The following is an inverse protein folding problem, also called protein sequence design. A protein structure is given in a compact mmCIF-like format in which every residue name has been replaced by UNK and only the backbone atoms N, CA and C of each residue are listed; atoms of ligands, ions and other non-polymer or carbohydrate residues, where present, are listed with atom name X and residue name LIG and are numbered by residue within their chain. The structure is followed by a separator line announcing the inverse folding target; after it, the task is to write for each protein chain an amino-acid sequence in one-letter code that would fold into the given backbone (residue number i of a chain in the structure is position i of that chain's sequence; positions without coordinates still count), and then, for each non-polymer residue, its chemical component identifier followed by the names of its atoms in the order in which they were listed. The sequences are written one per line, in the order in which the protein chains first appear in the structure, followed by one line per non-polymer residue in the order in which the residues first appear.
data_IF_931015019784
#
_entry.id   IF_931015019784
#
_cell.length_a   1.000
_cell.length_b   1.000
_cell.length_c   1.000
_cell.angle_alpha   90.00
_cell.angle_beta   90.00
_cell.angle_gamma   90.00
#
_symmetry.space_group_name_H-M   'P 1'
#
loop_
_entity.id
_entity.type
_entity.pdbx_description
1 polymer ?
#
# COMPACT_ATOMS: atom_id res chain seq x y z
N UNK A 1 -0.30 -35.56 -27.11
CA UNK A 1 -0.02 -34.07 -26.33
C UNK A 1 -0.81 -34.30 -24.84
N UNK A 2 0.27 -33.78 -23.76
CA UNK A 2 0.00 -34.03 -22.68
C UNK A 2 -0.88 -33.43 -22.16
N UNK A 3 -1.73 -34.19 -21.16
CA UNK A 3 -3.15 -33.89 -19.91
C UNK A 3 -3.13 -32.31 -19.80
N UNK A 4 -1.33 -32.19 -19.20
CA UNK A 4 -1.58 -30.74 -18.92
C UNK A 4 -1.77 -29.72 -19.64
N UNK A 5 -1.04 -29.77 -21.31
CA UNK A 5 -1.02 -28.79 -22.29
C UNK A 5 -3.14 -29.02 -22.77
N UNK A 6 -3.46 -29.53 -22.78
CA UNK A 6 -5.07 -29.73 -23.17
C UNK A 6 -5.48 -29.04 -22.01
N UNK A 7 -5.41 -29.17 -20.90
CA UNK A 7 -6.15 -28.03 -20.21
C UNK A 7 -5.83 -26.66 -20.05
N UNK A 8 -4.50 -26.68 -20.46
CA UNK A 8 -3.71 -24.99 -20.59
C UNK A 8 -5.10 -24.79 -21.84
N UNK A 9 -4.72 -25.52 -23.02
CA UNK A 9 -5.19 -24.91 -24.11
C UNK A 9 -6.94 -24.64 -23.97
N UNK A 10 -7.57 -25.55 -23.28
CA UNK A 10 -8.98 -25.01 -23.14
C UNK A 10 -9.31 -24.04 -22.53
N UNK A 11 -8.38 -23.95 -21.18
CA UNK A 11 -8.72 -22.83 -20.20
C UNK A 11 -8.42 -21.63 -20.91
N UNK A 12 -7.14 -21.68 -22.21
CA UNK A 12 -7.05 -20.37 -22.77
C UNK A 12 -8.05 -20.12 -23.88
N UNK A 13 -9.33 -21.17 -24.07
CA UNK A 13 -10.29 -20.78 -25.30
C UNK A 13 -11.43 -20.40 -24.21
N UNK A 14 -11.54 -20.70 -22.87
CA UNK A 14 -12.99 -19.75 -22.97
C UNK A 14 -12.50 -18.41 -21.69
N UNK A 15 -11.16 -18.33 -21.73
CA UNK A 15 -10.37 -17.12 -21.50
C UNK A 15 -10.84 -16.40 -22.91
N UNK A 16 -10.73 -16.69 -24.18
CA UNK A 16 -10.52 -15.73 -25.54
C UNK A 16 -12.05 -15.50 -26.10
N UNK A 17 -12.86 -16.12 -25.16
CA UNK A 17 -14.60 -15.76 -25.35
C UNK A 17 -14.41 -14.44 -25.28
N UNK A 18 -15.36 -13.39 -25.59
CA UNK A 18 -15.94 -11.89 -26.06
C UNK A 18 -16.63 -11.95 -24.46
N UNK A 19 -17.47 -13.05 -24.18
CA UNK A 19 -17.89 -12.72 -23.04
C UNK A 19 -17.37 -13.90 -21.99
N UNK A 20 -17.08 -14.24 -21.25
CA UNK A 20 -16.75 -15.13 -20.84
C UNK A 20 -17.57 -15.55 -19.80
N UNK A 21 -18.13 -17.42 -20.08
CA UNK A 21 -19.04 -17.84 -18.79
C UNK A 21 -18.61 -18.20 -17.27
N UNK A 22 -18.48 -17.03 -16.67
CA UNK A 22 -18.16 -17.47 -15.22
C UNK A 22 -18.23 -18.45 -14.99
N UNK A 23 -19.70 -19.41 -15.27
CA UNK A 23 -20.15 -20.54 -14.67
C UNK A 23 -19.21 -22.33 -15.02
N UNK A 24 -18.58 -21.58 -16.42
CA UNK A 24 -17.70 -22.45 -16.90
C UNK A 24 -16.56 -22.42 -16.68
N UNK A 25 -16.04 -21.10 -16.44
CA UNK A 25 -14.78 -21.08 -15.76
C UNK A 25 -14.61 -21.58 -14.51
N UNK A 26 -15.96 -21.39 -13.24
CA UNK A 26 -15.81 -21.84 -12.11
C UNK A 26 -15.63 -23.66 -12.16
N UNK A 27 -16.11 -24.37 -13.16
CA UNK A 27 -15.95 -25.75 -13.41
C UNK A 27 -14.78 -25.66 -13.46
N UNK A 28 -14.33 -25.55 -14.21
CA UNK A 28 -12.80 -25.20 -14.55
C UNK A 28 -11.76 -25.08 -13.93
N UNK A 29 -11.83 -24.01 -13.18
CA UNK A 29 -10.71 -23.51 -12.10
C UNK A 29 -11.17 -24.64 -10.44
N UNK A 30 -11.94 -25.54 -10.79
CA UNK A 30 -12.70 -25.80 -9.53
C UNK A 30 -11.22 -26.96 -8.71
N UNK A 31 -10.80 -27.77 -10.15
CA UNK A 31 -9.87 -28.70 -9.83
C UNK A 31 -8.33 -27.69 -10.19
N UNK A 32 -8.53 -26.71 -9.59
CA UNK A 32 -6.99 -25.52 -9.66
C UNK A 32 -7.06 -25.11 -11.04
N UNK A 33 -6.04 -24.00 -11.10
CA UNK A 33 -5.58 -23.25 -11.98
C UNK A 33 -4.29 -23.91 -12.61
N UNK A 34 -3.37 -24.10 -13.40
CA UNK A 34 -2.38 -23.97 -14.21
C UNK A 34 -1.82 -22.84 -14.16
N UNK A 35 -0.47 -23.12 -13.38
CA UNK A 35 0.46 -21.75 -13.28
C UNK A 35 1.52 -21.48 -13.84
N UNK A 36 1.10 -21.34 -15.15
CA UNK A 36 1.48 -20.80 -16.44
C UNK A 36 0.59 -19.46 -17.75
N UNK A 37 1.53 -19.14 -18.22
CA UNK A 37 1.54 -17.71 -18.72
C UNK A 37 0.31 -16.94 -18.46
N UNK A 38 0.14 -16.44 -17.11
CA UNK A 38 -0.06 -15.44 -16.27
C UNK A 38 -1.99 -15.79 -15.78
N UNK A 39 -2.11 -17.05 -16.43
CA UNK A 39 -3.34 -17.37 -16.02
C UNK A 39 -4.63 -17.45 -14.77
N UNK A 40 -3.53 -17.68 -14.24
CA UNK A 40 -3.57 -17.53 -12.78
C UNK A 40 -4.63 -16.49 -12.10
N UNK A 41 -3.42 -15.29 -12.74
CA UNK A 41 -3.93 -13.71 -12.11
C UNK A 41 -5.08 -13.51 -13.06
N UNK A 42 -5.48 -13.83 -14.21
CA UNK A 42 -6.58 -13.58 -15.26
C UNK A 42 -7.45 -14.44 -14.61
N UNK A 43 -7.72 -15.70 -14.31
CA UNK A 43 -8.86 -15.84 -13.59
C UNK A 43 -9.51 -15.99 -12.16
N UNK A 44 -8.24 -15.53 -11.15
CA UNK A 44 -8.41 -15.31 -10.28
C UNK A 44 -8.89 -13.51 -10.12
N UNK A 45 -8.92 -12.39 -11.34
CA UNK A 45 -9.65 -11.00 -11.24
C UNK A 45 -11.10 -11.51 -11.52
N UNK A 46 -11.03 -12.56 -12.31
CA UNK A 46 -12.81 -12.78 -12.57
C UNK A 46 -13.43 -13.44 -11.32
N UNK A 47 -12.86 -14.79 -10.95
CA UNK A 47 -13.30 -15.50 -9.57
C UNK A 47 -13.65 -14.49 -8.45
N UNK A 48 -12.89 -13.32 -8.39
CA UNK A 48 -13.18 -12.65 -7.42
C UNK A 48 -13.71 -11.15 -7.80
N UNK A 49 -14.55 -11.81 -8.75
CA UNK A 49 -15.08 -9.95 -9.44
C UNK A 49 -14.56 -8.98 -10.03
N UNK A 50 -13.40 -8.84 -9.87
CA UNK A 50 -12.31 -8.00 -10.49
C UNK A 50 -12.62 -6.90 -11.52
N UNK A 51 -12.58 -8.19 -12.20
CA UNK A 51 -13.32 -8.00 -13.73
C UNK A 51 -14.48 -8.77 -14.17
N UNK A 52 -14.89 -8.03 -15.32
CA UNK A 52 -16.74 -8.88 -15.30
C UNK A 52 -16.50 -9.62 -16.54
N UNK A 53 -17.32 -10.45 -17.14
CA UNK A 53 -17.18 -11.42 -17.90
C UNK A 53 -17.09 -11.23 -19.50
N UNK A 54 -17.30 -9.26 -20.13
CA UNK A 54 -17.38 -8.82 -21.15
C UNK A 54 -15.90 -8.38 -21.40
N UNK A 55 -14.76 -8.88 -22.19
CA UNK A 55 -13.07 -8.67 -22.48
C UNK A 55 -13.47 -6.89 -22.83
N UNK A 56 -13.93 -6.64 -23.59
CA UNK A 56 -13.94 -5.42 -24.24
C UNK A 56 -13.84 -4.26 -23.02
N UNK A 57 -14.77 -4.61 -22.15
CA UNK A 57 -14.85 -3.54 -21.01
C UNK A 57 -13.00 -3.36 -19.53
N UNK A 58 -12.42 -4.85 -19.43
CA UNK A 58 -11.65 -4.46 -19.09
C UNK A 58 -10.53 -4.16 -18.94
N UNK A 59 -10.08 -2.93 -19.97
CA UNK A 59 -8.89 -2.27 -20.14
C UNK A 59 -9.41 -1.53 -19.19
N UNK A 60 -10.52 -0.62 -20.00
CA UNK A 60 -11.33 0.55 -18.97
C UNK A 60 -11.99 0.52 -17.33
N UNK A 61 -11.93 -0.68 -17.06
CA UNK A 61 -11.92 -1.27 -15.72
C UNK A 61 -11.12 -1.15 -15.15
N UNK A 62 -9.80 -2.29 -15.60
CA UNK A 62 -8.35 -1.83 -15.19
C UNK A 62 -7.94 -0.14 -14.89
N UNK A 63 -8.08 0.41 -15.98
CA UNK A 63 -7.58 1.60 -16.13
C UNK A 63 -8.23 2.59 -14.53
N UNK A 64 -10.32 3.07 -14.27
CA UNK A 64 -10.13 3.17 -13.67
C UNK A 64 -10.06 2.62 -12.38
N UNK A 65 -9.57 1.35 -12.36
CA UNK A 65 -9.69 0.72 -10.95
C UNK A 65 -8.43 1.23 -10.01
N UNK A 66 -6.69 1.07 -10.98
CA UNK A 66 -5.89 1.86 -10.65
C UNK A 66 -5.72 3.42 -10.43
N UNK A 67 -6.61 3.99 -11.38
CA UNK A 67 -6.74 5.14 -10.64
C UNK A 67 -7.54 5.97 -10.11
N UNK A 68 -8.48 5.40 -9.28
CA UNK A 68 -8.83 5.34 -8.20
C UNK A 68 -8.39 4.95 -6.90
N UNK A 69 -7.17 3.88 -7.00
CA UNK A 69 -6.26 3.50 -6.03
C UNK A 69 -4.90 4.60 -5.92
N UNK A 70 -4.75 5.41 -6.87
CA UNK A 70 -3.60 6.54 -6.86
C UNK A 70 -4.39 7.57 -6.05
N UNK A 71 -5.74 7.52 -6.46
CA UNK A 71 -6.69 8.83 -5.58
C UNK A 71 -6.59 8.54 -4.25
N UNK A 72 -6.75 7.00 -3.88
CA UNK A 72 -6.55 6.54 -2.10
C UNK A 72 -5.65 7.34 -1.74
N UNK A 73 -4.28 5.91 -2.62
CA UNK A 73 -2.98 6.88 -1.71
C UNK A 73 -2.42 8.42 -1.65
N UNK A 74 -3.22 9.27 -2.36
CA UNK A 74 -2.98 10.46 -2.40
C UNK A 74 -3.85 11.23 -0.95
N UNK A 75 -4.90 10.58 -0.84
CA UNK A 75 -5.75 10.94 0.37
C UNK A 75 -5.47 10.50 1.38
N UNK A 76 -5.08 9.41 1.68
CA UNK A 76 -4.24 8.66 3.14
C UNK A 76 -2.88 8.75 3.28
N UNK A 77 -2.12 9.04 2.29
CA UNK A 77 -0.86 9.47 3.13
C UNK A 77 -0.11 10.40 3.25
N UNK A 78 -0.93 11.52 2.82
CA UNK A 78 -1.11 13.11 3.44
C UNK A 78 -0.83 13.52 4.98
N UNK A 79 -0.07 14.01 5.63
CA UNK A 79 -0.10 14.60 6.73
C UNK A 79 -1.05 15.49 7.04
N UNK A 80 -1.61 15.92 8.36
CA UNK A 80 -3.13 16.63 8.41
C UNK A 80 -2.65 18.12 8.28
N UNK A 81 -1.13 18.63 8.79
CA UNK A 81 -0.40 19.91 8.32
C UNK A 81 0.22 19.97 6.94
N UNK A 82 -0.04 19.60 5.94
CA UNK A 82 0.04 19.88 5.00
C UNK A 82 -0.98 20.03 3.75
N UNK A 83 -2.47 20.28 4.18
CA UNK A 83 -3.45 20.12 3.21
C UNK A 83 -3.97 21.58 3.74
N UNK A 84 -4.28 22.14 5.10
CA UNK A 84 -4.43 23.38 5.53
C UNK A 84 -3.40 24.69 4.99
N UNK A 85 -4.16 25.43 4.28
CA UNK A 85 -4.27 26.76 4.28
C UNK A 85 -4.01 27.62 6.00
N UNK A 86 -3.25 28.60 6.33
CA UNK A 86 -3.06 29.27 7.04
C UNK A 86 -4.66 29.21 8.04
N UNK A 87 -5.49 29.29 8.46
CA UNK A 87 -6.75 29.28 8.56
C UNK A 87 -7.31 27.82 9.46
N UNK A 88 -6.62 26.96 9.84
CA UNK A 88 -6.74 25.81 10.84
C UNK A 88 -7.06 25.73 12.45
N UNK A 89 -7.88 25.17 12.91
CA UNK A 89 -8.59 25.04 14.01
C UNK A 89 -8.55 24.17 14.72
N UNK A 90 -7.82 23.24 13.73
CA UNK A 90 -7.17 21.97 14.14
C UNK A 90 -5.62 21.97 14.57
N UNK A 91 -5.83 21.34 15.98
CA UNK A 91 -4.31 21.30 16.54
C UNK A 91 -3.81 19.53 16.92
N UNK A 92 -2.82 18.82 16.94
CA UNK A 92 -2.16 17.65 17.32
C UNK A 92 -2.03 17.23 18.52
N UNK A 93 -3.10 17.75 19.42
CA UNK A 93 -3.48 17.53 20.87
C UNK A 93 -5.33 17.34 20.83
N UNK A 94 -6.04 17.72 19.95
CA UNK A 94 -7.15 17.86 19.80
C UNK A 94 -7.66 16.39 19.87
N UNK A 95 -8.75 16.12 20.46
CA UNK A 95 -8.93 15.03 21.40
C UNK A 95 -10.62 14.48 20.46
N UNK A 96 -11.02 15.93 19.70
CA UNK A 96 -12.54 16.02 18.76
C UNK A 96 -12.41 14.84 17.92
N UNK A 97 -13.66 14.04 17.87
CA UNK A 97 -13.87 12.88 16.45
C UNK A 97 -13.78 13.52 15.22
N UNK A 98 -13.89 14.60 15.29
CA UNK A 98 -13.62 15.63 13.40
C UNK A 98 -12.43 16.18 13.45
N UNK A 99 -11.05 15.79 14.60
CA UNK A 99 -10.26 16.41 14.17
C UNK A 99 -9.44 15.56 13.19
N UNK A 100 -8.69 15.96 12.37
CA UNK A 100 -7.40 15.46 11.17
C UNK A 100 -6.56 14.92 12.05
N UNK A 101 -6.14 15.54 12.93
CA UNK A 101 -4.58 15.22 14.04
C UNK A 101 -4.93 13.58 14.68
N UNK A 102 -6.50 13.68 15.41
CA UNK A 102 -7.02 12.62 15.83
C UNK A 102 -7.11 11.43 15.33
N UNK A 103 -7.10 11.40 14.20
CA UNK A 103 -7.82 10.40 12.99
C UNK A 103 -6.27 9.57 12.33
N UNK A 104 -5.17 11.17 12.41
CA UNK A 104 -3.96 10.68 11.92
C UNK A 104 -3.27 9.97 13.10
N UNK A 105 -3.52 9.86 14.48
CA UNK A 105 -2.71 9.30 15.35
C UNK A 105 -3.41 7.82 15.29
N UNK A 106 -4.72 7.82 15.24
CA UNK A 106 -5.27 6.33 15.37
C UNK A 106 -4.81 5.40 14.06
N UNK A 107 -4.62 6.19 12.56
CA UNK A 107 -4.55 5.57 11.61
C UNK A 107 -2.55 5.35 11.80
N UNK A 108 -1.81 5.74 12.08
CA UNK A 108 -0.64 5.69 12.86
C UNK A 108 -0.05 4.24 13.36
N UNK A 109 -1.41 3.97 14.31
CA UNK A 109 -1.38 3.04 15.31
C UNK A 109 -1.99 1.41 14.46
N UNK A 110 -2.95 2.09 13.67
CA UNK A 110 -2.87 0.64 12.47
C UNK A 110 -1.78 0.43 11.85
N UNK A 111 -1.29 1.29 11.05
CA UNK A 111 -0.17 1.36 10.94
C UNK A 111 0.99 0.14 11.12
N UNK A 112 1.37 0.85 12.63
CA UNK A 112 2.50 0.00 13.12
C UNK A 112 1.75 -1.39 13.36
N UNK A 113 0.38 -1.58 13.54
CA UNK A 113 0.28 -2.68 13.58
C UNK A 113 0.61 -3.74 12.46
N UNK A 114 0.32 -3.28 10.81
CA UNK A 114 0.10 -3.83 9.73
C UNK A 114 2.06 -3.89 9.50
N UNK A 115 2.69 -2.62 9.90
CA UNK A 115 4.20 -3.25 9.54
C UNK A 115 4.40 -4.17 10.83
N UNK A 116 4.43 -4.60 11.63
CA UNK A 116 4.60 -5.75 12.32
C UNK A 116 4.20 -6.93 12.04
N UNK A 117 3.30 -6.82 11.31
CA UNK A 117 2.65 -7.99 10.61
C UNK A 117 3.06 -8.56 9.62
N UNK A 118 3.34 -7.30 8.41
CA UNK A 118 4.25 -7.51 7.05
C UNK A 118 5.78 -7.84 7.76
N UNK A 119 6.51 -7.54 8.56
CA UNK A 119 7.75 -8.05 8.72
C UNK A 119 7.48 -9.23 9.22
N UNK A 120 6.57 -10.53 9.82
CA UNK A 120 6.29 -11.08 10.33
C UNK A 120 5.97 -12.82 9.02
N UNK A 121 5.18 -11.61 8.22
CA UNK A 121 4.81 -12.86 7.24
C UNK A 121 5.58 -13.36 6.44
N UNK A 122 5.88 -14.97 6.43
CA UNK A 122 6.01 -15.94 5.52
C UNK A 122 7.68 -15.68 5.25
N UNK A 123 8.26 -15.64 6.32
CA UNK A 123 9.97 -15.50 6.17
C UNK A 123 10.52 -16.41 5.19
N UNK A 124 10.28 -17.49 5.06
CA UNK A 124 11.24 -18.60 4.70
C UNK A 124 10.53 -17.92 2.56
N UNK A 125 9.80 -17.00 2.42
CA UNK A 125 9.47 -16.95 1.40
C UNK A 125 10.10 -15.82 0.37
N UNK A 126 11.15 -16.05 -0.17
CA UNK A 126 11.67 -14.69 -0.81
C UNK A 126 11.43 -13.23 -1.42
N UNK A 127 9.89 -13.81 -1.83
CA UNK A 127 9.21 -13.03 -2.54
C UNK A 127 8.25 -11.27 -1.84
N UNK A 128 8.71 -12.48 -0.35
CA UNK A 128 7.79 -11.20 0.47
C UNK A 128 9.51 -10.28 1.52
N UNK A 129 10.14 -10.57 1.17
CA UNK A 129 11.70 -10.08 1.28
C UNK A 129 12.23 -8.95 0.59
N UNK A 130 12.14 -8.91 -1.09
CA UNK A 130 12.78 -8.43 -1.93
C UNK A 130 11.77 -7.44 -2.24
N UNK A 131 12.38 -5.86 -2.47
CA UNK A 131 11.75 -5.08 -3.32
C UNK A 131 11.29 -5.17 -4.26
N UNK A 132 9.64 -4.73 -4.52
CA UNK A 132 9.28 -4.98 -5.68
C UNK A 132 9.98 -4.28 -7.05
N UNK A 133 9.85 -5.01 -7.99
CA UNK A 133 10.47 -4.38 -9.50
C UNK A 133 9.27 -2.98 -9.88
N UNK A 134 8.49 -3.01 -9.65
CA UNK A 134 7.73 -1.97 -9.38
C UNK A 134 6.98 -1.37 -8.32
N UNK A 135 7.72 -0.30 -7.41
CA UNK A 135 6.84 0.11 -6.56
C UNK A 135 6.86 1.51 -7.13
N UNK A 136 5.17 2.07 -6.62
CA UNK A 136 4.61 3.12 -6.63
C UNK A 136 5.14 4.63 -6.41
N UNK A 137 5.57 5.26 -7.02
CA UNK A 137 6.55 6.24 -7.73
C UNK A 137 6.07 7.18 -6.32
N UNK A 138 4.99 7.30 -6.24
CA UNK A 138 4.01 8.74 -5.27
C UNK A 138 4.34 8.13 -4.03
N UNK A 139 4.40 6.78 -3.46
CA UNK A 139 4.44 6.51 -2.21
C UNK A 139 6.29 6.59 -2.61
N UNK A 140 6.88 6.15 -2.57
CA UNK A 140 8.56 5.87 -2.63
C UNK A 140 9.31 6.97 -2.93
N UNK A 141 8.84 7.61 -3.98
CA UNK A 141 10.02 8.81 -4.91
C UNK A 141 9.69 10.42 -3.99
N UNK A 142 8.84 10.22 -2.68
CA UNK A 142 8.16 11.47 -1.90
C UNK A 142 9.05 11.55 -0.78
N UNK A 143 9.48 12.65 -0.63
CA UNK A 143 10.54 13.60 0.84
C UNK A 143 10.28 12.13 1.60
N UNK A 144 11.51 11.72 2.84
CA UNK A 144 11.48 10.62 3.71
C UNK A 144 10.53 10.69 4.78
N UNK A 145 9.94 11.67 5.13
CA UNK A 145 9.05 11.88 6.06
C UNK A 145 7.47 11.41 5.38
N UNK A 146 7.32 11.07 4.14
CA UNK A 146 6.57 10.40 3.93
C UNK A 146 6.39 9.39 3.48
N UNK A 147 7.50 8.56 4.01
CA UNK A 147 7.17 7.10 3.87
C UNK A 147 6.30 6.32 5.13
N UNK A 148 5.52 5.45 4.91
CA UNK A 148 4.49 4.87 6.25
C UNK A 148 5.29 4.38 6.95
N UNK A 149 6.17 3.32 6.67
CA UNK A 149 7.74 3.33 7.66
C UNK A 149 8.07 3.59 8.65
N UNK A 150 8.31 5.05 8.05
CA UNK A 150 9.33 6.35 9.19
C UNK A 150 8.06 6.48 10.02
N UNK A 151 6.66 6.48 9.45
CA UNK A 151 5.33 6.90 10.12
C UNK A 151 5.73 6.44 12.10
N UNK A 152 5.76 5.02 11.63
CA UNK A 152 5.88 4.04 12.79
C UNK A 152 7.24 3.69 13.24
N UNK A 153 8.15 4.25 13.20
CA UNK A 153 9.65 4.02 13.17
C UNK A 153 9.81 4.99 14.87
N UNK A 154 10.62 3.83 15.71
CA UNK A 154 11.02 4.54 16.86
C UNK A 154 11.69 6.01 16.85
N UNK A 155 11.14 7.61 16.93
CA UNK A 155 12.46 8.09 17.27
C UNK A 155 12.58 8.72 18.44
N UNK A 156 13.58 8.80 18.43
CA UNK A 156 14.70 9.27 19.37
C UNK A 156 14.89 10.49 19.65
N UNK A 157 14.34 11.13 20.92
CA UNK A 157 14.53 12.48 21.18
C UNK A 157 16.00 13.21 21.80
N UNK A 158 16.86 14.02 20.57
CA UNK A 158 17.87 14.26 21.05
C UNK A 158 18.09 15.80 21.66
N UNK A 159 18.05 15.64 22.72
CA UNK A 159 17.45 16.83 23.77
C UNK A 159 19.69 17.09 24.37
N UNK A 160 19.96 18.80 23.84
CA UNK A 160 21.06 19.39 24.51
C UNK A 160 20.66 20.33 25.24
N UNK A 161 21.96 20.73 26.18
CA UNK A 161 21.46 21.97 26.99
C UNK A 161 22.37 22.92 26.62
N UNK A 162 21.35 24.19 26.78
CA UNK A 162 21.70 25.48 26.02
C UNK A 162 22.50 26.63 26.76
N UNK A 163 23.67 26.41 26.93
CA UNK A 163 24.60 27.02 27.68
C UNK A 163 25.12 28.64 26.98
N UNK A 164 24.70 29.78 28.05
CA UNK A 164 25.34 31.36 27.33
C UNK A 164 25.86 31.67 28.74
N UNK A 165 26.92 32.00 27.64
CA UNK A 165 28.30 32.42 27.54
C UNK A 165 28.08 34.04 27.61
N UNK A 166 27.53 34.95 28.62
CA UNK A 166 27.76 36.58 28.34
C UNK A 166 26.37 37.24 27.18
N UNK A 167 27.25 37.88 26.99
CA UNK A 167 25.88 38.84 25.89
C UNK A 167 25.88 38.51 24.67
N UNK A 168 26.40 37.60 24.15
CA UNK A 168 26.17 36.98 22.75
C UNK A 168 26.44 35.92 22.85
N UNK A 169 25.94 35.05 21.40
CA UNK A 169 25.70 33.85 20.64
C UNK A 169 25.48 32.69 21.90
N UNK A 170 24.32 32.13 21.64
CA UNK A 170 24.04 30.84 22.94
C UNK A 170 25.03 29.76 21.70
N UNK A 171 25.59 28.63 22.73
CA UNK A 171 26.33 27.27 22.29
C UNK A 171 25.34 26.19 22.71
N UNK A 172 25.17 25.03 21.94
CA UNK A 172 24.23 24.15 21.88
C UNK A 172 25.16 22.80 23.04
N UNK A 173 25.09 22.30 24.49
CA UNK A 173 25.85 21.64 24.46
C UNK A 173 25.48 20.43 24.29
N UNK A 174 26.60 19.29 24.88
CA UNK A 174 26.48 18.10 24.22
C UNK A 174 25.55 17.29 24.21
N UNK A 175 24.96 16.80 22.81
CA UNK A 175 23.67 16.20 22.85
C UNK A 175 23.97 14.87 23.84
N UNK A 176 22.80 14.72 24.65
CA UNK A 176 22.53 13.09 24.81
C UNK A 176 21.24 12.86 24.39
N UNK A 177 21.56 11.33 23.80
CA UNK A 177 20.70 10.55 23.54
C UNK A 177 19.78 9.44 23.62
N UNK A 178 18.24 9.47 23.94
CA UNK A 178 17.62 8.95 24.65
C UNK A 178 17.12 7.70 23.95
N UNK A 179 17.53 6.24 24.59
CA UNK A 179 16.97 5.08 23.53
C UNK A 179 15.56 4.87 24.30
#
# INVERSE_FOLDING_TARGET
MSLYKIRVAGLEDILQQDEIDLKELRNFCFYGIPDCSGLRSTCWKLLLGYLGPKRDTWSATLAKKRELYKQFIEEMVIPPGEQNGAACVDHPLSDGPESNWNTFFKDNEVLLQIDKDVRRLCPDISFFQQATEFPSESVVSHNRERKLHVRVAPSTLSSANVERKGLGMTKVGTQITFI
#
